data_IF_346900921418
#
_entry.id   IF_346900921418
#
_cell.length_a   1.000
_cell.length_b   1.000
_cell.length_c   1.000
_cell.angle_alpha   90.00
_cell.angle_beta   90.00
_cell.angle_gamma   90.00
#
_symmetry.space_group_name_H-M   'P 1'
#
loop_
_entity.id
_entity.type
_entity.pdbx_description
1 polymer ?
#
# COMPACT_ATOMS: atom_id res chain seq x y z
N UNK A 1 -68.41 34.36 6.80
CA UNK A 1 -67.78 33.35 7.69
C UNK A 1 -66.99 32.37 6.73
N UNK A 2 -65.87 31.79 7.41
CA UNK A 2 -65.31 31.40 8.44
C UNK A 2 -64.54 30.62 8.20
N UNK A 3 -63.13 31.17 8.66
CA UNK A 3 -62.31 30.19 9.20
C UNK A 3 -62.07 27.86 9.03
N UNK A 4 -60.97 27.71 8.44
CA UNK A 4 -60.45 26.87 9.47
C UNK A 4 -59.19 25.94 8.77
N UNK A 5 -58.20 26.09 8.72
CA UNK A 5 -56.82 25.32 8.52
C UNK A 5 -57.25 24.03 9.63
N UNK A 6 -56.86 22.67 8.86
CA UNK A 6 -56.26 22.07 9.92
C UNK A 6 -54.95 21.47 9.33
N UNK A 7 -53.75 21.61 9.04
CA UNK A 7 -52.55 20.76 10.29
C UNK A 7 -52.30 19.47 10.06
N UNK A 8 -51.26 18.97 10.24
CA UNK A 8 -50.96 17.94 10.24
C UNK A 8 -50.97 16.80 9.21
N UNK A 9 -49.64 16.28 8.34
CA UNK A 9 -48.53 15.61 9.21
C UNK A 9 -47.30 15.61 8.82
N UNK A 10 -46.19 15.61 9.12
CA UNK A 10 -44.95 15.36 9.22
C UNK A 10 -44.85 13.78 8.66
N UNK A 11 -44.42 13.70 7.50
CA UNK A 11 -43.30 12.35 7.09
C UNK A 11 -42.19 12.83 6.41
N UNK A 12 -41.39 13.58 7.13
CA UNK A 12 -39.78 13.89 6.64
C UNK A 12 -39.23 12.56 7.44
N UNK A 13 -39.21 11.64 6.10
CA UNK A 13 -37.97 10.60 6.72
C UNK A 13 -37.02 10.92 6.49
N UNK A 14 -36.08 11.40 7.37
CA UNK A 14 -34.95 12.04 7.51
C UNK A 14 -34.22 10.53 8.05
N UNK A 15 -33.98 9.53 6.83
CA UNK A 15 -32.70 8.08 7.13
C UNK A 15 -31.70 9.27 7.42
N UNK A 16 -31.60 8.74 8.52
CA UNK A 16 -30.24 9.04 9.35
C UNK A 16 -29.63 8.11 8.75
N UNK A 17 -28.90 8.20 7.31
CA UNK A 17 -28.20 7.34 6.99
C UNK A 17 -26.58 6.69 7.66
N UNK A 18 -26.63 5.79 8.29
CA UNK A 18 -25.19 5.66 8.90
C UNK A 18 -24.46 5.35 8.17
N UNK A 19 -23.16 6.97 8.09
CA UNK A 19 -22.49 6.21 7.57
C UNK A 19 -21.98 5.16 7.81
N UNK A 20 -21.18 4.17 7.25
CA UNK A 20 -20.39 2.25 8.10
C UNK A 20 -19.68 3.94 8.94
N UNK A 21 -19.49 3.44 9.77
CA UNK A 21 -18.22 4.11 10.77
C UNK A 21 -16.86 3.67 10.12
N UNK A 22 -16.16 5.09 9.46
CA UNK A 22 -14.99 4.89 9.06
C UNK A 22 -13.56 3.89 10.12
N UNK A 23 -13.41 2.59 9.88
CA UNK A 23 -12.16 2.34 10.91
C UNK A 23 -11.31 2.95 10.51
N UNK A 24 -10.90 3.59 11.76
CA UNK A 24 -9.88 4.02 12.32
C UNK A 24 -8.60 3.41 12.18
N UNK A 25 -7.49 4.03 11.77
CA UNK A 25 -6.20 3.02 11.66
C UNK A 25 -5.95 2.86 12.96
N UNK A 26 -5.90 1.22 13.93
CA UNK A 26 -5.54 1.34 15.33
C UNK A 26 -4.07 1.73 15.08
N UNK A 27 -3.51 1.90 16.93
CA UNK A 27 -2.00 1.77 16.79
C UNK A 27 -1.31 1.35 16.18
N UNK A 28 -1.22 -0.22 16.48
CA UNK A 28 -0.13 -1.18 15.49
C UNK A 28 -0.58 -0.75 14.12
N UNK A 29 -1.54 -0.23 13.23
CA UNK A 29 -1.61 -0.49 11.93
C UNK A 29 -0.68 1.00 11.59
N UNK A 30 -0.92 2.41 12.41
CA UNK A 30 0.14 3.28 12.49
C UNK A 30 1.44 3.18 13.05
N UNK A 31 1.69 2.03 13.49
CA UNK A 31 2.81 1.93 13.80
C UNK A 31 3.77 1.07 12.94
N UNK A 32 2.77 0.75 11.80
CA UNK A 32 3.41 -0.44 10.86
C UNK A 32 3.14 0.40 9.65
N UNK A 33 2.70 1.58 9.66
CA UNK A 33 3.01 2.28 8.34
C UNK A 33 4.26 3.15 8.70
N UNK A 34 4.77 3.70 9.76
CA UNK A 34 5.60 4.35 10.44
C UNK A 34 6.82 3.62 9.79
N UNK A 35 7.09 2.54 10.79
CA UNK A 35 8.00 1.66 10.06
C UNK A 35 8.54 1.30 8.42
N UNK A 36 7.50 0.85 7.86
CA UNK A 36 7.58 1.03 6.66
C UNK A 36 7.57 2.47 5.73
N UNK A 37 7.14 3.51 6.07
CA UNK A 37 7.56 4.62 5.77
C UNK A 37 9.13 5.22 6.08
N UNK A 38 9.15 5.01 6.99
CA UNK A 38 11.43 4.79 7.97
C UNK A 38 12.08 5.00 7.17
N UNK A 39 11.40 3.09 6.50
CA UNK A 39 12.36 2.49 5.58
C UNK A 39 12.49 2.94 4.11
N UNK A 40 11.12 3.55 3.66
CA UNK A 40 11.29 3.60 2.25
C UNK A 40 11.92 4.76 1.93
N UNK A 41 10.95 6.37 2.82
CA UNK A 41 11.35 7.27 2.55
C UNK A 41 13.22 7.75 2.12
N UNK A 42 14.22 7.50 2.87
CA UNK A 42 15.48 7.69 2.40
C UNK A 42 15.95 7.01 1.73
N UNK A 43 15.73 5.96 1.51
CA UNK A 43 16.02 5.16 -0.34
C UNK A 43 15.61 5.58 -1.72
N UNK A 44 13.97 5.96 -1.51
CA UNK A 44 13.70 6.03 -2.44
C UNK A 44 14.10 7.09 -3.69
N UNK A 45 14.92 7.89 -3.40
CA UNK A 45 15.46 9.25 -4.21
C UNK A 45 17.00 8.59 -5.03
N UNK A 46 17.18 7.71 -3.70
CA UNK A 46 18.52 7.03 -4.63
C UNK A 46 18.40 5.70 -5.46
N UNK A 47 17.12 5.14 -4.63
CA UNK A 47 16.65 4.04 -6.12
C UNK A 47 16.13 4.52 -7.40
N UNK A 48 15.80 5.68 -7.33
CA UNK A 48 14.69 6.20 -8.46
C UNK A 48 16.25 6.38 -9.44
N UNK A 49 16.82 7.11 -8.53
CA UNK A 49 18.44 7.63 -9.44
C UNK A 49 19.05 6.83 -10.49
N UNK A 50 19.87 4.84 -9.60
CA UNK A 50 19.89 4.34 -10.09
C UNK A 50 19.07 3.56 -11.03
N UNK A 51 18.23 3.57 -10.95
CA UNK A 51 17.26 2.80 -11.65
C UNK A 51 17.16 3.08 -12.92
N UNK A 52 16.51 4.83 -12.90
CA UNK A 52 16.42 5.47 -14.63
C UNK A 52 18.64 5.02 -15.56
N UNK A 53 19.46 5.65 -14.68
CA UNK A 53 20.98 5.00 -14.65
C UNK A 53 20.90 3.59 -15.25
N UNK A 54 19.97 2.98 -15.18
CA UNK A 54 19.97 0.77 -15.63
C UNK A 54 20.94 0.97 -14.48
N UNK A 55 21.67 1.32 -13.54
CA UNK A 55 22.63 0.35 -12.35
C UNK A 55 22.09 -0.57 -11.73
N UNK A 56 21.94 -1.68 -12.12
CA UNK A 56 20.90 -2.74 -12.26
C UNK A 56 21.61 -3.51 -10.67
N UNK A 57 23.09 -3.44 -10.46
CA UNK A 57 23.90 -4.16 -9.15
C UNK A 57 23.36 -2.79 -8.07
N UNK A 58 23.69 -1.87 -8.03
CA UNK A 58 23.31 -0.43 -7.04
C UNK A 58 21.58 -0.79 -7.23
N UNK A 59 20.78 -1.00 -7.86
CA UNK A 59 19.24 -0.95 -7.78
C UNK A 59 18.71 -2.47 -6.83
N UNK A 60 19.71 -3.22 -7.39
CA UNK A 60 19.48 -4.66 -6.35
C UNK A 60 20.25 -4.55 -4.92
N UNK A 61 21.38 -3.76 -4.76
CA UNK A 61 21.81 -3.82 -3.56
C UNK A 61 20.82 -2.31 -2.32
N UNK A 62 20.00 -1.95 -2.46
CA UNK A 62 19.47 -1.11 -2.10
C UNK A 62 18.08 -1.65 -2.17
N UNK A 63 17.93 -2.35 -2.65
CA UNK A 63 16.39 -3.26 -2.56
C UNK A 63 16.88 -4.30 -1.52
N UNK A 64 18.03 -5.41 -1.72
CA UNK A 64 18.53 -5.88 -0.11
C UNK A 64 18.57 -5.38 1.20
N UNK A 65 19.30 -3.95 1.12
CA UNK A 65 19.66 -2.98 2.67
C UNK A 65 17.73 -2.72 2.74
N UNK A 66 16.62 -2.70 1.99
CA UNK A 66 15.41 -2.22 2.62
C UNK A 66 14.42 -3.63 2.49
N UNK A 67 15.42 -4.60 2.15
CA UNK A 67 14.66 -6.00 2.48
C UNK A 67 15.02 -6.29 4.12
N UNK A 68 16.67 -6.37 4.17
CA UNK A 68 17.04 -6.41 5.60
C UNK A 68 16.32 -5.64 6.55
N UNK A 69 16.16 -4.30 6.40
CA UNK A 69 16.08 -3.46 7.65
C UNK A 69 14.39 -3.70 7.41
N UNK A 70 13.43 -3.97 6.88
CA UNK A 70 12.21 -4.39 6.93
C UNK A 70 11.97 -5.81 7.63
N UNK A 71 13.29 -6.20 7.77
CA UNK A 71 12.47 -8.23 8.07
C UNK A 71 13.60 -8.95 8.69
N UNK A 72 14.71 -8.01 9.76
CA UNK A 72 15.27 -8.23 10.84
C UNK A 72 16.00 -9.52 10.91
N UNK A 73 16.34 -9.77 10.40
CA UNK A 73 17.65 -10.86 10.71
C UNK A 73 16.63 -12.22 10.64
N UNK A 74 14.83 -12.24 10.95
CA UNK A 74 14.32 -13.75 11.10
C UNK A 74 14.11 -14.39 10.51
N UNK A 75 14.05 -15.65 10.40
CA UNK A 75 14.28 -16.75 9.60
C UNK A 75 12.48 -16.89 8.92
N UNK A 76 11.69 -16.03 9.76
CA UNK A 76 10.64 -15.79 9.08
C UNK A 76 10.13 -14.56 8.70
N UNK A 77 10.33 -13.64 7.70
CA UNK A 77 10.24 -12.27 7.49
C UNK A 77 8.95 -12.65 6.28
N UNK A 78 7.96 -11.51 7.26
CA UNK A 78 6.42 -11.50 6.45
C UNK A 78 6.47 -10.52 5.61
N UNK A 79 7.69 -9.98 4.88
CA UNK A 79 7.70 -8.90 4.00
C UNK A 79 8.05 -9.44 2.79
N UNK A 80 7.79 -9.45 1.86
CA UNK A 80 8.50 -9.18 0.37
C UNK A 80 8.25 -8.16 -0.65
N UNK A 81 9.45 -8.46 -1.46
CA UNK A 81 9.84 -6.64 -2.14
C UNK A 81 9.67 -7.31 -3.62
N UNK A 82 8.81 -6.00 -4.66
CA UNK A 82 9.26 -6.48 -6.39
C UNK A 82 9.46 -5.06 -6.35
N UNK A 83 10.28 -5.01 -7.44
CA UNK A 83 10.24 -3.36 -8.08
C UNK A 83 10.03 -4.29 -9.74
N UNK A 84 8.84 -3.48 -9.89
CA UNK A 84 8.88 -2.70 -11.49
C UNK A 84 8.82 -2.07 -12.39
N UNK A 85 9.00 -2.55 -14.10
CA UNK A 85 9.29 -1.14 -14.43
C UNK A 85 7.78 -0.35 -14.77
N UNK A 86 7.62 0.60 -15.39
CA UNK A 86 6.78 1.79 -15.65
C UNK A 86 5.18 0.68 -16.20
N UNK A 87 5.87 -0.28 -16.56
CA UNK A 87 4.50 -1.43 -17.26
C UNK A 87 4.23 -2.17 -16.50
N UNK A 88 4.32 -2.78 -15.44
CA UNK A 88 4.42 -3.46 -14.08
C UNK A 88 4.81 -4.85 -14.40
N UNK A 89 6.36 -4.86 -15.23
CA UNK A 89 6.99 -6.02 -15.60
C UNK A 89 8.15 -5.77 -14.75
N UNK A 90 7.90 -7.38 -13.79
CA UNK A 90 9.34 -7.46 -12.74
C UNK A 90 10.37 -7.23 -13.10
N UNK A 91 11.02 -6.36 -12.50
CA UNK A 91 12.66 -6.16 -12.62
C UNK A 91 13.61 -7.02 -11.66
N UNK A 92 13.04 -6.96 -10.50
CA UNK A 92 13.58 -7.76 -9.53
C UNK A 92 13.10 -8.10 -8.42
N UNK A 93 12.73 -8.89 -7.74
CA UNK A 93 12.27 -9.15 -6.60
C UNK A 93 12.96 -9.61 -5.39
N UNK A 94 12.45 -9.22 -3.66
CA UNK A 94 13.00 -10.26 -3.12
C UNK A 94 11.63 -11.09 -2.47
N UNK A 95 11.66 -12.05 -1.94
CA UNK A 95 10.65 -13.15 -1.59
C UNK A 95 11.47 -14.51 -1.51
N UNK A 96 10.84 -14.67 -0.09
CA UNK A 96 11.10 -16.10 0.44
C UNK A 96 9.71 -17.52 -0.27
N UNK A 97 9.00 -16.95 -0.71
CA UNK A 97 8.19 -17.65 -1.33
C UNK A 97 7.10 -16.84 -2.80
N UNK A 98 7.39 -17.42 -3.62
CA UNK A 98 6.41 -17.41 -4.91
C UNK A 98 5.67 -16.42 -5.60
N UNK A 99 6.73 -15.16 -5.60
CA UNK A 99 6.96 -14.34 -6.47
C UNK A 99 7.69 -14.84 -7.70
N UNK A 100 7.67 -16.18 -8.23
CA UNK A 100 8.47 -17.02 -9.25
C UNK A 100 8.46 -15.90 -10.32
N UNK A 101 9.58 -15.56 -10.69
CA UNK A 101 9.71 -15.70 -12.16
C UNK A 101 9.55 -14.29 -12.80
N UNK A 102 9.59 -13.36 -13.91
CA UNK A 102 9.54 -12.14 -14.87
C UNK A 102 7.89 -12.12 -14.89
N UNK A 103 7.73 -12.17 -13.81
CA UNK A 103 5.86 -11.74 -13.77
C UNK A 103 5.34 -10.74 -14.39
N UNK A 104 4.71 -10.27 -15.06
CA UNK A 104 4.00 -8.82 -15.71
C UNK A 104 2.73 -8.74 -14.84
N UNK A 105 2.59 -7.94 -13.86
CA UNK A 105 1.62 -7.53 -13.17
C UNK A 105 0.54 -6.26 -13.77
N UNK A 106 1.09 -5.77 -14.99
CA UNK A 106 0.28 -4.38 -15.34
C UNK A 106 -1.00 -4.63 -15.90
N UNK A 107 -1.96 -6.12 -15.68
CA UNK A 107 -3.22 -6.33 -16.03
C UNK A 107 -3.66 -5.93 -14.38
N UNK A 108 -3.21 -5.98 -13.40
CA UNK A 108 -3.76 -6.16 -11.58
C UNK A 108 -4.10 -4.40 -11.88
N UNK A 109 -5.51 -4.53 -11.36
CA UNK A 109 -6.21 -3.13 -11.09
C UNK A 109 -5.38 -2.13 -10.24
N UNK A 110 -4.85 -2.52 -9.17
CA UNK A 110 -3.60 -1.67 -8.08
C UNK A 110 -2.88 -1.51 -9.21
N UNK A 111 -1.97 -2.05 -10.10
CA UNK A 111 -0.88 -1.65 -10.45
C UNK A 111 -1.29 -0.54 -11.51
N UNK A 112 -2.24 -0.92 -11.75
CA UNK A 112 -2.95 0.21 -13.11
C UNK A 112 -3.07 1.16 -12.00
N UNK A 113 -3.85 1.79 -11.53
CA UNK A 113 -4.11 2.65 -10.33
C UNK A 113 -3.09 3.27 -9.94
N UNK A 114 -2.09 2.77 -9.16
CA UNK A 114 -0.58 3.71 -8.98
C UNK A 114 -0.29 3.94 -9.95
N UNK A 115 -0.26 3.29 -11.26
CA UNK A 115 0.51 3.78 -12.29
C UNK A 115 -0.11 5.01 -13.00
N UNK A 116 -1.08 5.56 -12.91
CA UNK A 116 -2.56 6.67 -13.54
C UNK A 116 -2.30 7.53 -12.33
N UNK A 117 -2.32 7.08 -11.20
CA UNK A 117 -2.40 8.05 -10.26
C UNK A 117 -1.10 8.82 -9.79
N UNK A 118 0.01 8.02 -9.61
CA UNK A 118 1.18 8.33 -9.15
C UNK A 118 1.05 8.81 -7.44
N UNK A 119 0.58 7.54 -6.66
CA UNK A 119 0.28 7.93 -5.78
C UNK A 119 0.15 6.56 -5.06
N UNK A 120 1.07 6.14 -3.57
CA UNK A 120 0.96 5.25 -3.17
C UNK A 120 -0.36 4.44 -2.70
N UNK A 121 -0.91 3.13 -3.13
CA UNK A 121 -1.85 2.75 -3.24
C UNK A 121 -1.33 1.07 -2.52
N UNK A 122 -2.57 1.19 -1.07
CA UNK A 122 -2.61 0.09 -0.50
C UNK A 122 -4.09 -0.92 -1.03
N UNK A 123 -3.78 -2.15 -0.97
CA UNK A 123 -4.74 -3.22 -1.43
C UNK A 123 -4.18 -4.75 -0.90
N UNK A 124 -5.06 -5.93 -0.95
CA UNK A 124 -4.83 -7.20 -1.38
C UNK A 124 -5.27 -8.12 -2.71
N UNK A 125 -4.57 -8.49 -2.64
CA UNK A 125 -4.35 -9.69 -3.63
C UNK A 125 -4.20 -11.36 -3.73
N UNK A 126 -4.76 -12.47 -4.16
CA UNK A 126 -4.70 -13.48 -4.73
C UNK A 126 -3.79 -13.68 -4.92
N UNK A 127 -2.69 -14.41 -4.80
CA UNK A 127 -1.24 -15.07 -5.67
C UNK A 127 -1.88 -16.20 -6.27
N UNK A 128 -1.24 -16.93 -7.38
CA UNK A 128 -1.86 -17.92 -7.96
C UNK A 128 -2.27 -19.08 -6.76
N UNK A 129 -1.29 -19.26 -6.76
CA UNK A 129 -1.33 -20.32 -4.83
C UNK A 129 -2.81 -20.56 -3.92
N UNK A 130 -3.67 -19.34 -3.76
CA UNK A 130 -4.90 -18.93 -3.50
C UNK A 130 -4.19 -17.97 -2.19
N UNK A 131 -3.59 -17.97 -1.94
CA UNK A 131 -2.60 -17.10 -0.70
C UNK A 131 -3.01 -15.33 -1.01
N UNK A 132 -3.62 -15.55 0.21
CA UNK A 132 -3.89 -13.77 0.67
C UNK A 132 -2.47 -12.74 1.10
N UNK A 133 -2.28 -11.94 0.16
CA UNK A 133 -1.09 -10.78 0.46
C UNK A 133 -1.33 -9.52 0.77
N UNK A 134 -1.29 -8.54 1.78
CA UNK A 134 -1.56 -7.22 1.96
C UNK A 134 -0.19 -6.60 0.66
N UNK A 135 -0.66 -5.15 0.08
CA UNK A 135 0.33 -4.49 -0.30
C UNK A 135 0.43 -3.43 -0.58
N UNK A 136 1.57 -2.71 -0.70
CA UNK A 136 1.52 -1.38 -0.59
C UNK A 136 2.59 -1.25 -2.06
N UNK A 137 1.57 -0.42 -3.28
CA UNK A 137 2.36 -0.19 -4.36
C UNK A 137 3.01 1.31 -4.10
N UNK A 138 4.11 1.66 -3.81
CA UNK A 138 4.45 2.68 -3.91
C UNK A 138 5.15 3.34 -5.38
N UNK A 139 4.74 4.40 -6.13
CA UNK A 139 5.21 4.81 -7.42
C UNK A 139 6.91 5.40 -7.43
N UNK A 140 7.51 4.87 -8.20
CA UNK A 140 9.15 5.34 -8.27
C UNK A 140 8.96 6.54 -8.82
N UNK A 141 9.11 7.59 -8.53
CA UNK A 141 9.13 8.73 -9.00
C UNK A 141 10.57 9.24 -9.43
N UNK A 142 10.37 10.06 -10.50
CA UNK A 142 11.94 10.85 -10.74
C UNK A 142 11.48 12.42 -11.46
N UNK A 143 11.30 13.49 -10.50
CA UNK A 143 10.67 14.29 -10.36
C UNK A 143 9.10 14.25 -10.87
N UNK A 144 8.53 14.38 -12.06
CA UNK A 144 7.35 14.11 -12.81
C UNK A 144 6.82 13.03 -13.33
N UNK A 145 7.97 12.11 -13.90
CA UNK A 145 8.01 10.78 -14.65
C UNK A 145 7.85 9.74 -13.70
N UNK A 146 7.15 8.75 -13.87
CA UNK A 146 6.85 7.43 -13.02
C UNK A 146 8.31 6.59 -13.66
N UNK A 147 8.84 6.05 -12.90
CA UNK A 147 10.66 5.13 -13.09
C UNK A 147 9.80 4.00 -13.17
N UNK A 148 8.95 3.44 -12.35
CA UNK A 148 8.58 2.14 -11.88
C UNK A 148 7.52 2.23 -10.68
N UNK A 149 7.22 0.75 -10.01
CA UNK A 149 6.96 0.85 -8.78
C UNK A 149 7.27 -0.37 -7.72
N UNK A 150 7.23 0.07 -7.06
CA UNK A 150 7.62 -1.05 -5.62
C UNK A 150 6.30 -1.44 -5.19
N UNK A 151 6.47 -2.62 -5.02
CA UNK A 151 5.57 -3.14 -4.62
C UNK A 151 6.52 -4.15 -3.01
N UNK A 152 5.58 -3.97 -2.22
CA UNK A 152 5.76 -4.39 -1.16
C UNK A 152 4.59 -4.99 -0.27
N UNK A 153 5.03 -6.20 0.48
CA UNK A 153 3.55 -6.85 0.44
C UNK A 153 3.94 -7.58 1.64
N UNK A 154 2.97 -8.06 2.09
CA UNK A 154 2.73 -8.65 3.77
C UNK A 154 1.95 -9.44 3.89
N UNK A 155 2.60 -10.89 4.25
CA UNK A 155 2.04 -11.46 5.04
C UNK A 155 0.50 -11.75 5.63
N UNK A 156 -0.46 -12.09 5.12
CA UNK A 156 -1.85 -12.38 6.12
C UNK A 156 -1.74 -12.97 7.68
N UNK A 157 -1.09 -13.65 7.57
CA UNK A 157 -0.96 -14.06 8.95
C UNK A 157 0.20 -13.19 9.94
N UNK A 158 1.12 -12.34 8.92
CA UNK A 158 1.85 -11.48 10.23
C UNK A 158 0.64 -10.04 10.86
N UNK A 159 0.01 -9.84 9.58
CA UNK A 159 -1.61 -8.48 10.22
C UNK A 159 -1.73 -9.28 11.04
N UNK A 160 -2.46 -10.67 11.05
CA UNK A 160 -3.42 -11.18 11.63
C UNK A 160 -2.83 -11.12 13.00
N UNK A 161 -1.34 -11.78 13.32
CA UNK A 161 -0.71 -11.57 14.41
C UNK A 161 -0.56 -10.38 15.28
N UNK A 162 -0.50 -9.12 14.29
CA UNK A 162 -0.12 -8.16 14.95
C UNK A 162 -1.76 -7.45 15.36
N UNK A 163 -2.29 -7.95 15.41
CA UNK A 163 -3.88 -7.32 15.90
C UNK A 163 -4.50 -6.08 14.46
N UNK A 164 -3.83 -6.41 13.37
CA UNK A 164 -4.16 -5.35 12.64
C UNK A 164 -5.09 -6.32 11.54
N UNK A 165 -6.77 -5.55 11.69
CA UNK A 165 -7.65 -6.01 10.66
C UNK A 165 -7.44 -5.38 9.22
N UNK A 166 -8.08 -6.24 8.52
CA UNK A 166 -7.73 -6.18 6.76
C UNK A 166 -8.43 -4.14 6.63
N UNK A 167 -9.63 -4.00 7.34
CA UNK A 167 -9.98 -2.61 7.45
C UNK A 167 -9.11 -1.52 8.07
N UNK A 168 -8.13 -2.01 8.96
CA UNK A 168 -7.57 -0.75 9.45
C UNK A 168 -6.28 -0.63 8.56
N UNK A 169 -5.44 -1.86 7.60
CA UNK A 169 -4.41 -1.80 6.54
C UNK A 169 -4.90 -0.67 5.86
N UNK A 170 -5.81 -1.10 4.93
CA UNK A 170 -6.82 -0.44 3.87
C UNK A 170 -7.30 0.82 4.21
N UNK A 171 -7.14 0.95 5.50
CA UNK A 171 -7.52 2.88 5.42
C UNK A 171 -5.62 3.64 5.73
N UNK A 172 -5.02 2.42 5.27
CA UNK A 172 -3.63 3.03 5.84
C UNK A 172 -3.48 4.33 4.55
N UNK A 173 -2.63 5.62 5.15
CA UNK A 173 -2.50 6.37 3.88
C UNK A 173 -1.26 7.11 4.49
N UNK A 174 -0.33 6.19 2.95
CA UNK A 174 0.83 6.26 2.75
C UNK A 174 1.86 8.00 2.08
N UNK A 175 0.53 9.09 1.51
CA UNK A 175 1.01 10.01 0.77
C UNK A 175 0.81 10.88 1.81
N UNK A 176 0.52 10.99 2.73
CA UNK A 176 0.31 12.19 3.32
C UNK A 176 1.34 11.97 4.84
N UNK A 177 2.49 13.09 4.82
CA UNK A 177 3.52 13.11 6.29
C UNK A 177 2.62 12.59 6.98
N UNK A 178 3.74 11.63 8.24
CA UNK A 178 3.44 10.94 9.40
C UNK A 178 3.43 12.61 10.09
N UNK A 179 2.16 12.12 10.74
CA UNK A 179 2.17 13.63 11.95
C UNK A 179 2.67 13.21 12.96
N UNK A 180 3.63 13.23 12.60
CA UNK A 180 4.99 13.61 14.02
C UNK A 180 4.55 14.79 14.58
N UNK A 181 4.16 14.67 15.78
CA UNK A 181 4.06 16.09 17.03
C UNK A 181 5.25 16.73 16.99
N UNK A 182 5.35 18.14 16.79
CA UNK A 182 5.92 18.85 16.70
C UNK A 182 6.57 18.70 18.31
#
# INVERSE_FOLDING_TARGET
>A
MLQIIPLLACLFAIGTGCQPDRVSPGPEALALRDRIQSNLDPILPELSANFQQKKRKQVKAILDTLYASLNQSDEKSPFFLALLDSHGVTITSRTKTLLSGSQNYGNYHVIAKVIQKRKTITSSLYLQGGAKVYIICVPLMNKTKLAGVIILGIDSEYLRKSGISEQQFMTLDFNSPSDGTP
#
